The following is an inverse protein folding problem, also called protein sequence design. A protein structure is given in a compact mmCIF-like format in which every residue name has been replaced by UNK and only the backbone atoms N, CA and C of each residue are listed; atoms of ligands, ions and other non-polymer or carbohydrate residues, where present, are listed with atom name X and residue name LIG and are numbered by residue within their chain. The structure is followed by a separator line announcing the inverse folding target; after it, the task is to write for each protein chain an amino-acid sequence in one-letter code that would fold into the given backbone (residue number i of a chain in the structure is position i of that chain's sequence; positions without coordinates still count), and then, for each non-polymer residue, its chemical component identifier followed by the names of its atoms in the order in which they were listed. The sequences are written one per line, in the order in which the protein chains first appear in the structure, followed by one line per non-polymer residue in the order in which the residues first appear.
data_IF_419835751648
#
_entry.id   IF_419835751648
#
_cell.length_a   1.000
_cell.length_b   1.000
_cell.length_c   1.000
_cell.angle_alpha   90.00
_cell.angle_beta   90.00
_cell.angle_gamma   90.00
#
_symmetry.space_group_name_H-M   'P 1'
#
loop_
_entity.id
_entity.type
_entity.pdbx_description
1 polymer ?
#
# COMPACT_ATOMS: atom_id res chain seq x y z
N UNK A 1 18.57 -13.24 10.28
CA UNK A 1 17.33 -12.42 10.71
C UNK A 1 16.88 -11.17 9.58
N UNK A 2 16.06 -12.15 8.56
CA UNK A 2 15.68 -11.12 7.54
C UNK A 2 14.54 -10.74 7.80
N UNK A 3 14.72 -9.02 8.23
CA UNK A 3 14.15 -8.23 8.68
C UNK A 3 13.11 -8.11 7.75
N UNK A 4 11.41 -8.51 7.50
CA UNK A 4 10.57 -8.22 6.52
C UNK A 4 10.42 -7.00 6.44
N UNK A 5 11.45 -6.35 5.75
CA UNK A 5 11.39 -4.94 5.63
C UNK A 5 10.22 -4.38 5.00
N UNK A 6 8.94 -3.96 5.35
CA UNK A 6 8.16 -3.11 5.00
C UNK A 6 8.66 -2.05 4.89
N UNK A 7 9.04 -1.69 3.74
CA UNK A 7 9.14 0.07 3.91
C UNK A 7 7.70 0.46 3.71
N UNK A 8 7.95 2.03 4.69
CA UNK A 8 7.20 2.48 5.42
C UNK A 8 5.96 2.99 4.22
N UNK A 9 4.83 2.53 4.24
CA UNK A 9 3.70 3.42 2.79
C UNK A 9 3.92 4.78 2.71
N UNK A 10 4.23 4.51 1.31
CA UNK A 10 4.91 6.50 0.72
C UNK A 10 3.28 6.61 0.60
N UNK A 11 2.41 7.51 0.95
CA UNK A 11 1.20 8.44 0.03
C UNK A 11 1.75 9.63 -0.90
N UNK A 12 1.15 9.31 -2.07
CA UNK A 12 1.41 10.53 -2.73
C UNK A 12 -0.39 11.17 -3.43
N UNK A 13 -0.13 12.66 -3.06
CA UNK A 13 -1.06 13.03 -4.25
C UNK A 13 -0.89 13.09 -5.06
N UNK A 14 -2.08 12.60 -6.34
CA UNK A 14 -2.49 12.85 -7.63
C UNK A 14 -3.67 13.51 -7.95
N UNK A 15 -3.34 13.85 -9.04
CA UNK A 15 -4.40 14.76 -10.08
C UNK A 15 -6.20 14.59 -9.58
N UNK A 16 -6.21 13.30 -9.81
CA UNK A 16 -7.59 12.27 -9.34
C UNK A 16 -7.56 12.02 -7.93
N UNK A 17 -6.63 12.23 -6.90
CA UNK A 17 -7.07 11.52 -5.88
C UNK A 17 -5.26 11.06 -5.33
N UNK A 18 -5.53 9.68 -4.68
CA UNK A 18 -4.25 9.68 -3.63
C UNK A 18 -3.47 8.15 -3.98
N UNK A 19 -2.16 8.11 -4.41
CA UNK A 19 -1.34 6.89 -4.95
C UNK A 19 -0.89 6.61 -3.09
N UNK A 20 -1.07 4.93 -2.84
CA UNK A 20 0.09 4.65 -1.80
C UNK A 20 0.59 3.31 -2.68
N UNK A 21 2.49 3.75 -2.26
CA UNK A 21 3.19 2.96 -2.89
C UNK A 21 4.05 2.23 -1.80
N UNK A 22 3.51 0.99 -1.55
CA UNK A 22 4.21 0.14 -0.84
C UNK A 22 5.33 -0.75 -1.01
N UNK A 23 6.91 -0.77 -0.91
CA UNK A 23 7.63 -2.31 -0.59
C UNK A 23 7.29 -3.24 0.23
N UNK A 24 6.86 -4.73 -0.59
CA UNK A 24 6.76 -5.98 0.69
C UNK A 24 7.63 -6.79 -0.34
N UNK A 25 8.93 -7.29 0.49
CA UNK A 25 9.76 -8.32 0.53
C UNK A 25 10.19 -7.77 -0.98
N UNK A 26 10.88 -6.98 -1.36
CA UNK A 26 11.41 -6.29 -2.32
C UNK A 26 10.52 -6.27 -3.57
N UNK A 27 8.61 -6.19 -3.47
CA UNK A 27 8.07 -5.92 -4.80
C UNK A 27 7.29 -4.68 -4.42
N UNK A 28 6.90 -3.54 -5.45
CA UNK A 28 6.30 -2.40 -5.05
C UNK A 28 5.04 -2.77 -5.43
N UNK A 29 3.93 -2.22 -4.46
CA UNK A 29 3.05 -2.20 -4.39
C UNK A 29 2.18 -0.95 -4.47
N UNK A 30 1.38 -0.56 -5.91
CA UNK A 30 0.72 0.69 -5.83
C UNK A 30 -0.98 0.30 -5.91
N UNK A 31 -1.47 1.02 -4.71
CA UNK A 31 -3.01 1.35 -4.79
C UNK A 31 -3.32 2.66 -5.14
N UNK A 32 -4.01 2.80 -5.64
CA UNK A 32 -4.74 4.04 -6.06
C UNK A 32 -6.25 4.30 -5.71
N UNK A 33 -6.53 5.18 -4.72
CA UNK A 33 -7.76 6.03 -4.39
C UNK A 33 -8.16 7.02 -4.50
N UNK A 34 -9.27 7.02 -4.06
CA UNK A 34 -10.54 8.91 -4.71
C UNK A 34 -10.16 9.55 -3.28
N UNK A 35 -9.63 9.03 -1.92
CA UNK A 35 -10.09 10.04 -0.88
C UNK A 35 -8.56 9.43 0.18
N UNK A 36 -8.29 10.76 0.63
CA UNK A 36 -7.11 10.34 1.54
C UNK A 36 -7.69 9.66 2.70
N UNK A 37 -8.60 9.54 2.94
CA UNK A 37 -9.42 8.47 4.07
C UNK A 37 -9.11 7.14 4.14
N UNK A 38 -9.41 6.96 2.80
CA UNK A 38 -9.37 5.58 1.87
C UNK A 38 -7.64 5.39 1.95
N UNK A 39 -6.83 6.32 1.85
CA UNK A 39 -5.25 5.80 1.37
C UNK A 39 -4.59 5.83 2.72
N UNK A 40 -4.81 6.45 3.65
CA UNK A 40 -4.77 6.32 4.90
C UNK A 40 -5.18 4.53 5.66
N UNK A 41 -6.31 4.66 4.97
CA UNK A 41 -6.51 2.91 5.87
C UNK A 41 -5.69 2.13 4.87
N UNK A 42 -5.66 2.24 4.01
CA UNK A 42 -4.59 1.19 3.11
C UNK A 42 -3.06 1.15 3.64
N UNK A 43 -3.12 2.09 3.76
CA UNK A 43 -1.43 2.70 4.52
C UNK A 43 -1.33 1.45 5.58
N UNK A 44 -2.11 1.77 6.62
CA UNK A 44 -1.96 1.17 7.87
C UNK A 44 -2.03 -0.57 7.66
N UNK A 45 -3.47 -0.72 6.50
CA UNK A 45 -3.54 -2.28 6.38
C UNK A 45 -2.35 -2.92 5.80
N UNK A 46 -1.74 -2.25 4.78
CA UNK A 46 -0.86 -2.95 4.34
C UNK A 46 0.35 -2.75 5.06
N UNK A 47 0.66 -1.67 5.97
CA UNK A 47 2.16 -2.16 7.06
C UNK A 47 1.70 -3.14 8.15
N UNK A 48 0.29 -3.30 8.53
CA UNK A 48 -0.29 -4.44 9.74
C UNK A 48 0.17 -5.76 9.44
N UNK A 49 -0.31 -5.73 7.43
CA UNK A 49 -0.65 -7.21 7.18
C UNK A 49 0.25 -7.45 5.81
N UNK A 50 1.14 -7.22 5.51
CA UNK A 50 1.90 -8.01 4.20
C UNK A 50 0.88 -8.93 3.20
N UNK A 51 0.06 -8.87 3.30
CA UNK A 51 -1.32 -9.59 2.75
C UNK A 51 -0.70 -9.78 1.18
N UNK A 52 -0.57 -11.64 1.42
CA UNK A 52 0.09 -12.17 0.00
C UNK A 52 -1.07 -11.30 -1.10
N UNK A 53 -1.04 -11.15 -2.19
CA UNK A 53 -1.46 -10.10 -3.12
C UNK A 53 -3.11 -11.21 -3.83
N UNK A 54 -4.03 -11.31 -3.18
CA UNK A 54 -4.83 -11.82 -2.83
C UNK A 54 -5.78 -11.00 -3.93
N UNK A 55 -5.36 -11.34 -5.66
CA UNK A 55 -6.28 -11.00 -6.62
C UNK A 55 -7.53 -10.91 -5.84
N UNK A 56 -8.45 -9.49 -5.74
CA UNK A 56 -9.74 -9.45 -5.29
C UNK A 56 -10.38 -9.36 -7.05
N UNK A 57 -10.59 -10.80 -7.63
CA UNK A 57 -11.21 -10.40 -8.98
C UNK A 57 -12.83 -10.96 -8.82
N UNK A 58 -13.66 -9.84 -9.00
CA UNK A 58 -15.05 -10.44 -8.94
C UNK A 58 -15.97 -9.76 -9.86
#
# INVERSE_FOLDING_TARGET
MDTLTTDSPTLTREKDGWLIRVRLAGRVQEVRCATENQARYFAAMLAMNPLKPTRFRN
#
